data_IF_829068390170
#
_entry.id   IF_829068390170
#
_cell.length_a   1.000
_cell.length_b   1.000
_cell.length_c   1.000
_cell.angle_alpha   90.00
_cell.angle_beta   90.00
_cell.angle_gamma   90.00
#
_symmetry.space_group_name_H-M   'P 1'
#
loop_
_entity.id
_entity.type
_entity.pdbx_description
1 polymer ?
#
# COMPACT_ATOMS: atom_id res chain seq x y z
N UNK A 1 2.90 -20.07 -23.39
CA UNK A 1 2.86 -18.98 -23.41
C UNK A 1 1.66 -18.96 -22.01
N UNK A 2 2.01 -17.96 -20.71
CA UNK A 2 1.09 -17.67 -20.23
C UNK A 2 -0.16 -17.28 -20.72
N UNK A 3 -1.20 -17.97 -20.26
CA UNK A 3 -2.43 -17.56 -20.56
C UNK A 3 -3.38 -16.55 -19.91
N UNK A 4 -4.63 -15.95 -19.82
CA UNK A 4 -5.40 -15.20 -18.91
C UNK A 4 -5.92 -16.19 -17.87
N UNK A 5 -6.01 -17.58 -18.08
CA UNK A 5 -6.61 -18.47 -17.73
C UNK A 5 -5.47 -19.11 -16.16
N UNK A 6 -4.27 -18.87 -16.29
CA UNK A 6 -2.98 -19.22 -15.40
C UNK A 6 -3.12 -17.89 -14.84
N UNK A 7 -2.61 -17.03 -15.33
CA UNK A 7 -2.73 -15.97 -14.65
C UNK A 7 -3.25 -15.56 -13.23
N UNK A 8 -5.13 -16.27 -13.50
CA UNK A 8 -6.34 -15.98 -12.79
C UNK A 8 -5.57 -17.11 -11.93
N UNK A 9 -5.35 -18.26 -11.99
CA UNK A 9 -4.92 -19.28 -11.03
C UNK A 9 -3.92 -18.55 -10.03
N UNK A 10 -3.13 -17.73 -10.97
CA UNK A 10 -1.56 -16.95 -9.81
C UNK A 10 -2.42 -16.18 -9.08
N UNK A 11 -3.29 -15.29 -9.59
CA UNK A 11 -3.91 -14.69 -8.17
C UNK A 11 -4.77 -14.57 -7.52
N UNK A 12 -5.47 -16.11 -7.55
CA UNK A 12 -6.12 -16.91 -6.91
C UNK A 12 -5.54 -17.16 -5.39
N UNK A 13 -6.74 -17.25 -4.29
CA UNK A 13 -6.49 -17.38 -2.90
C UNK A 13 -7.05 -19.01 -2.31
N UNK A 14 -7.49 -19.61 -3.66
CA UNK A 14 -8.45 -20.92 -3.28
C UNK A 14 -7.20 -21.56 -3.09
N UNK A 15 -7.39 -22.47 -2.51
CA UNK A 15 -6.30 -23.85 -1.69
C UNK A 15 -5.59 -24.55 -2.77
N UNK A 16 -5.96 -24.39 -4.09
CA UNK A 16 -5.48 -24.99 -5.27
C UNK A 16 -4.06 -23.81 -6.37
N UNK A 17 -4.88 -22.47 -5.85
CA UNK A 17 -4.02 -21.43 -6.49
C UNK A 17 -2.66 -20.98 -5.73
N UNK A 18 -2.54 -21.56 -4.86
CA UNK A 18 -1.53 -20.85 -3.49
C UNK A 18 -0.28 -21.85 -4.51
N UNK A 19 0.68 -20.95 -4.10
CA UNK A 19 1.81 -20.99 -4.41
C UNK A 19 2.11 -22.03 -6.00
N UNK A 20 1.11 -21.10 -7.04
CA UNK A 20 1.30 -21.90 -8.50
C UNK A 20 1.20 -20.71 -9.41
N UNK A 21 1.77 -21.07 -10.87
CA UNK A 21 1.95 -20.29 -11.88
C UNK A 21 2.15 -18.78 -12.14
N UNK A 22 4.03 -19.24 -11.63
CA UNK A 22 4.96 -17.61 -11.55
C UNK A 22 5.35 -17.40 -12.34
N UNK A 23 5.43 -18.24 -13.55
CA UNK A 23 5.92 -17.39 -14.59
C UNK A 23 5.26 -16.31 -15.52
N UNK A 24 6.01 -15.54 -15.72
CA UNK A 24 5.06 -14.09 -16.21
C UNK A 24 4.65 -14.41 -17.64
N UNK A 25 5.48 -14.60 -18.59
CA UNK A 25 5.61 -14.50 -19.86
C UNK A 25 5.61 -16.40 -20.37
N UNK A 26 6.28 -17.15 -19.79
CA UNK A 26 6.44 -18.83 -20.63
C UNK A 26 6.15 -19.59 -19.60
N UNK A 27 4.90 -20.27 -19.45
CA UNK A 27 4.01 -21.61 -18.37
C UNK A 27 5.00 -22.97 -18.59
N UNK A 28 5.96 -23.00 -19.25
CA UNK A 28 7.14 -23.87 -19.37
C UNK A 28 7.59 -23.88 -18.27
N UNK A 29 8.08 -22.73 -17.42
CA UNK A 29 9.22 -23.08 -16.41
C UNK A 29 8.23 -23.56 -15.12
N UNK A 30 6.67 -22.91 -15.01
CA UNK A 30 5.96 -24.12 -14.08
C UNK A 30 6.14 -25.32 -14.56
N UNK A 31 5.21 -25.96 -15.41
CA UNK A 31 5.45 -27.19 -16.08
C UNK A 31 6.53 -28.03 -15.42
N UNK A 32 8.19 -27.43 -15.88
CA UNK A 32 9.18 -28.07 -15.25
C UNK A 32 9.74 -27.99 -13.96
N UNK A 33 9.28 -27.36 -13.18
CA UNK A 33 9.63 -26.80 -11.77
C UNK A 33 8.23 -27.06 -11.25
N UNK A 34 7.39 -27.99 -11.55
CA UNK A 34 6.15 -28.65 -11.06
C UNK A 34 5.16 -27.16 -10.29
N UNK A 35 5.02 -25.90 -10.49
CA UNK A 35 4.18 -25.44 -9.22
C UNK A 35 3.12 -24.60 -10.73
N UNK A 36 2.58 -25.80 -11.73
CA UNK A 36 1.92 -25.35 -12.66
C UNK A 36 -0.17 -25.69 -12.24
N UNK A 37 -0.53 -25.25 -11.83
CA UNK A 37 -2.13 -25.58 -12.09
C UNK A 37 -3.15 -25.07 -12.90
N UNK A 38 -4.09 -25.55 -13.74
CA UNK A 38 -4.84 -25.47 -14.51
C UNK A 38 -5.82 -24.68 -13.91
N UNK A 39 -6.52 -23.72 -14.11
CA UNK A 39 -7.92 -23.20 -13.34
C UNK A 39 -8.87 -24.10 -13.37
N UNK A 40 -9.78 -24.32 -12.31
CA UNK A 40 -10.36 -25.47 -11.98
C UNK A 40 -12.10 -24.89 -11.47
N UNK A 41 -12.32 -24.65 -9.97
CA UNK A 41 -12.88 -23.51 -9.55
C UNK A 41 -13.15 -22.53 -9.73
N UNK A 42 -14.17 -21.57 -9.24
CA UNK A 42 -14.03 -20.10 -9.55
C UNK A 42 -13.25 -19.71 -8.69
N UNK A 43 -12.19 -18.91 -9.83
CA UNK A 43 -11.05 -18.06 -8.63
C UNK A 43 -11.46 -17.02 -7.83
N UNK A 44 -11.12 -17.41 -6.32
CA UNK A 44 -11.51 -16.21 -5.47
C UNK A 44 -9.93 -15.31 -5.46
N UNK A 45 -10.10 -13.96 -5.54
CA UNK A 45 -9.15 -13.60 -5.93
C UNK A 45 -8.27 -12.92 -4.25
N UNK A 46 -7.43 -12.10 -4.41
CA UNK A 46 -6.58 -11.96 -3.49
C UNK A 46 -5.69 -12.23 -2.37
N UNK A 47 -5.43 -11.90 -1.34
CA UNK A 47 -4.73 -12.60 -0.34
C UNK A 47 -5.41 -13.43 0.83
N UNK A 48 -4.83 -14.64 1.01
CA UNK A 48 -5.29 -15.51 2.11
C UNK A 48 -5.56 -14.68 3.70
N UNK A 49 -4.46 -14.03 4.28
CA UNK A 49 -5.17 -13.18 5.01
C UNK A 49 -5.19 -11.62 4.62
N UNK A 50 -6.26 -10.86 4.52
CA UNK A 50 -6.55 -9.60 3.86
C UNK A 50 -5.66 -8.85 4.31
N UNK A 51 -5.86 -7.76 3.61
CA UNK A 51 -5.27 -6.28 4.39
C UNK A 51 -6.48 -5.29 4.39
N UNK A 52 -6.44 -5.03 5.10
CA UNK A 52 -7.54 -4.37 5.30
C UNK A 52 -6.88 -2.42 5.75
N UNK A 53 -6.42 -2.13 4.66
CA UNK A 53 -5.70 -0.55 4.32
C UNK A 53 -5.16 -0.03 2.97
N UNK A 54 -5.39 0.97 2.84
CA UNK A 54 -5.06 2.20 1.52
C UNK A 54 -3.66 2.60 1.51
N UNK A 55 -3.28 2.55 2.96
CA UNK A 55 -1.40 3.08 3.01
C UNK A 55 -1.16 1.83 2.14
N UNK A 56 0.00 2.75 1.46
CA UNK A 56 0.76 1.90 0.44
C UNK A 56 2.31 1.61 1.45
N UNK A 57 2.45 2.14 2.24
CA UNK A 57 3.99 1.93 3.20
C UNK A 57 3.38 0.56 3.75
N UNK A 58 2.13 0.78 4.55
CA UNK A 58 1.75 0.03 5.51
C UNK A 58 1.98 -1.69 4.66
N UNK A 59 0.89 -1.64 3.46
CA UNK A 59 0.81 -2.64 1.86
C UNK A 59 2.10 -3.40 2.27
N UNK A 60 3.17 -2.46 1.31
CA UNK A 60 4.03 -3.08 1.37
C UNK A 60 4.88 -3.99 2.43
N UNK A 61 5.10 -3.21 3.60
CA UNK A 61 6.03 -3.62 4.30
C UNK A 61 5.43 -4.56 5.63
N UNK A 62 4.28 -4.22 6.00
CA UNK A 62 3.00 -5.38 7.07
C UNK A 62 3.82 -6.78 7.49
N UNK A 63 4.41 -7.12 6.51
CA UNK A 63 4.26 -8.70 6.92
C UNK A 63 5.67 -9.03 7.39
N UNK A 64 6.73 -7.66 6.86
CA UNK A 64 8.45 -8.08 7.43
C UNK A 64 8.34 -8.34 9.17
N UNK A 65 7.75 -7.40 9.79
CA UNK A 65 7.65 -7.67 11.18
C UNK A 65 7.43 -8.60 11.72
N UNK A 66 6.48 -9.89 11.00
CA UNK A 66 6.22 -11.20 10.95
C UNK A 66 7.55 -12.21 10.63
N UNK A 67 7.96 -12.01 9.87
CA UNK A 67 9.21 -12.60 9.06
C UNK A 67 10.21 -12.12 10.25
N UNK A 68 10.35 -11.45 10.82
CA UNK A 68 11.42 -11.26 11.61
C UNK A 68 11.27 -11.55 12.96
N UNK A 69 10.25 -11.98 13.37
CA UNK A 69 9.51 -12.05 15.03
C UNK A 69 9.43 -13.91 14.74
N UNK A 70 9.58 -14.30 13.15
CA UNK A 70 9.26 -16.11 13.16
C UNK A 70 10.86 -16.36 13.40
N UNK A 71 11.83 -15.43 12.59
CA UNK A 71 13.23 -15.77 12.65
C UNK A 71 13.86 -15.70 13.37
N UNK A 72 13.28 -14.76 14.75
CA UNK A 72 14.08 -14.91 15.86
C UNK A 72 13.51 -16.07 17.01
N UNK A 73 12.31 -16.63 16.82
CA UNK A 73 11.85 -17.56 17.47
C UNK A 73 11.92 -19.18 17.43
N UNK A 74 12.44 -19.05 16.00
CA UNK A 74 13.10 -20.34 15.28
C UNK A 74 14.61 -20.87 15.60
N UNK A 75 14.47 -21.95 16.30
CA UNK A 75 15.47 -22.72 17.26
C UNK A 75 16.50 -23.27 16.03
N UNK A 76 17.82 -23.13 16.16
CA UNK A 76 18.93 -23.62 14.77
C UNK A 76 18.64 -23.17 13.85
N UNK A 77 20.25 -22.59 12.88
CA UNK A 77 20.62 -22.20 11.97
C UNK A 77 19.68 -22.11 10.68
N UNK A 78 19.33 -23.98 10.48
CA UNK A 78 18.66 -24.58 9.33
C UNK A 78 17.01 -24.13 9.49
N UNK A 79 16.47 -23.80 10.37
CA UNK A 79 15.24 -22.96 10.96
C UNK A 79 14.67 -21.68 10.87
N UNK A 80 16.16 -20.77 11.06
CA UNK A 80 16.38 -19.62 10.53
C UNK A 80 16.37 -18.96 8.73
N UNK A 81 17.47 -19.87 8.44
CA UNK A 81 16.90 -19.87 6.94
C UNK A 81 15.81 -20.59 6.17
N UNK A 82 15.35 -21.35 7.18
CA UNK A 82 13.93 -22.05 6.47
C UNK A 82 13.06 -20.68 6.68
N UNK A 83 12.99 -20.39 7.39
CA UNK A 83 12.15 -19.01 7.71
C UNK A 83 12.51 -17.64 6.57
N UNK A 84 13.46 -18.04 6.02
CA UNK A 84 13.64 -16.59 4.84
C UNK A 84 13.17 -17.82 3.25
N UNK A 85 13.78 -18.44 3.14
CA UNK A 85 13.99 -19.36 1.79
C UNK A 85 12.44 -20.27 1.94
N UNK A 86 11.90 -20.58 2.92
CA UNK A 86 10.70 -21.76 2.29
C UNK A 86 9.34 -21.05 2.40
N UNK A 87 9.62 -19.64 2.21
CA UNK A 87 7.90 -18.94 2.59
C UNK A 87 6.82 -18.91 3.26
N UNK A 88 6.00 -18.02 3.75
CA UNK A 88 5.21 -17.51 4.96
C UNK A 88 4.06 -19.02 5.41
N UNK A 89 4.29 -20.02 4.46
CA UNK A 89 3.14 -20.96 4.98
C UNK A 89 4.32 -21.89 5.74
N UNK A 90 5.68 -22.12 5.79
CA UNK A 90 6.50 -23.11 6.50
C UNK A 90 6.10 -22.77 7.93
N UNK A 91 6.67 -23.59 8.34
CA UNK A 91 6.91 -23.74 10.25
C UNK A 91 7.95 -25.17 10.76
N UNK A 92 8.51 -24.80 11.75
CA UNK A 92 9.64 -25.89 12.37
C UNK A 92 9.04 -27.36 12.10
N UNK A 93 9.16 -28.02 11.37
CA UNK A 93 9.03 -30.00 11.48
C UNK A 93 7.45 -29.89 9.98
N UNK A 94 7.21 -28.79 9.69
CA UNK A 94 6.55 -28.89 8.71
C UNK A 94 7.14 -29.17 7.23
N UNK A 95 6.49 -29.83 5.95
CA UNK A 95 7.21 -29.51 4.25
C UNK A 95 6.95 -28.61 4.12
N UNK A 96 7.90 -28.17 3.12
CA UNK A 96 7.63 -26.86 2.35
C UNK A 96 6.53 -26.85 1.37
N UNK A 97 6.01 -26.12 0.89
CA UNK A 97 5.54 -25.17 1.56
C UNK A 97 5.04 -24.59 2.54
N UNK A 98 4.73 -25.59 3.43
CA UNK A 98 3.08 -25.58 4.49
C UNK A 98 2.12 -26.26 4.48
N UNK A 99 1.57 -26.87 5.05
CA UNK A 99 -0.15 -27.37 4.53
C UNK A 99 -1.10 -26.79 4.46
N UNK A 100 -1.20 -26.69 3.12
CA UNK A 100 -2.25 -26.24 3.03
C UNK A 100 -3.73 -26.77 3.16
N UNK A 101 -3.55 -27.30 4.21
CA UNK A 101 -5.22 -27.80 5.00
C UNK A 101 -5.54 -26.56 5.77
N UNK A 102 -4.73 -26.14 5.99
CA UNK A 102 -4.39 -25.28 7.28
C UNK A 102 -5.18 -23.81 6.35
N UNK A 103 -5.31 -24.15 5.44
CA UNK A 103 -5.37 -22.81 4.88
C UNK A 103 -6.97 -21.88 4.68
N UNK A 104 -7.50 -21.11 5.21
CA UNK A 104 -9.29 -20.55 5.33
C UNK A 104 -9.92 -21.25 3.85
N UNK A 105 -10.84 -21.82 4.31
CA UNK A 105 -11.91 -22.25 2.94
C UNK A 105 -12.12 -21.14 2.89
N UNK A 106 -11.75 -20.64 1.38
CA UNK A 106 -12.44 -19.40 0.75
C UNK A 106 -14.06 -19.51 0.35
N UNK A 107 -14.90 -18.78 0.89
CA UNK A 107 -16.00 -18.14 0.94
C UNK A 107 -16.10 -17.94 -0.87
N UNK A 108 -17.42 -17.97 -1.55
CA UNK A 108 -17.60 -17.43 -2.57
C UNK A 108 -17.37 -15.59 -2.53
N UNK A 109 -17.95 -15.10 -1.70
CA UNK A 109 -18.48 -13.69 -1.68
C UNK A 109 -17.11 -12.76 -1.30
N UNK A 110 -16.58 -12.72 -2.09
CA UNK A 110 -15.48 -11.54 -1.63
C UNK A 110 -15.83 -10.01 -1.11
N UNK A 111 -15.32 -9.71 0.01
CA UNK A 111 -15.97 -8.38 0.32
C UNK A 111 -15.22 -7.28 0.36
N UNK A 112 -14.69 -6.53 -0.47
CA UNK A 112 -14.15 -5.15 -0.75
C UNK A 112 -13.50 -4.50 0.65
N UNK A 113 -12.39 -4.13 0.60
CA UNK A 113 -12.18 -3.56 2.01
C UNK A 113 -12.61 -1.89 1.18
N UNK A 114 -14.18 -1.85 2.03
CA UNK A 114 -14.19 -0.38 1.49
C UNK A 114 -14.81 0.45 3.21
N UNK A 115 -14.11 1.08 3.30
CA UNK A 115 -14.18 2.38 4.56
C UNK A 115 -15.23 3.46 4.07
N UNK A 116 -16.13 3.55 5.01
CA UNK A 116 -17.11 4.86 4.77
C UNK A 116 -16.69 6.06 4.86
N UNK A 117 -16.53 7.38 4.42
CA UNK A 117 -16.11 8.02 3.97
C UNK A 117 -16.96 9.51 3.82
N UNK A 118 -16.82 10.39 4.61
CA UNK A 118 -18.33 11.66 4.00
C UNK A 118 -17.62 12.42 3.01
N UNK A 119 -18.37 12.57 1.77
CA UNK A 119 -18.61 13.03 0.67
C UNK A 119 -17.78 14.57 0.56
N UNK A 120 -17.49 15.12 2.09
CA UNK A 120 -16.63 16.21 2.14
C UNK A 120 -15.44 15.80 1.83
N UNK A 121 -14.73 14.72 2.05
CA UNK A 121 -13.30 14.14 2.63
C UNK A 121 -13.26 13.49 1.39
N UNK A 122 -14.23 12.66 0.88
CA UNK A 122 -14.18 12.43 -1.03
C UNK A 122 -13.42 13.38 -2.04
N UNK A 123 -14.31 14.37 -1.85
CA UNK A 123 -13.90 15.49 -2.94
C UNK A 123 -12.68 16.03 -2.41
N UNK A 124 -12.42 15.89 -1.47
CA UNK A 124 -10.99 16.82 -0.88
C UNK A 124 -9.92 15.55 -1.18
N UNK A 125 -10.36 14.48 -1.39
CA UNK A 125 -8.66 13.33 -1.58
C UNK A 125 -8.86 13.51 -2.87
N UNK A 126 -10.10 13.31 -3.73
CA UNK A 126 -10.05 13.43 -5.20
C UNK A 126 -9.87 14.87 -5.54
N UNK A 127 -9.94 15.80 -5.18
CA UNK A 127 -9.25 17.49 -5.16
C UNK A 127 -7.34 16.94 -5.14
N UNK A 128 -6.93 16.94 -3.98
CA UNK A 128 -5.52 16.56 -3.87
C UNK A 128 -5.06 15.84 -4.92
N UNK A 129 -5.78 14.86 -5.34
CA UNK A 129 -5.21 13.80 -6.05
C UNK A 129 -5.16 14.28 -7.37
N UNK A 130 -5.98 14.97 -7.91
CA UNK A 130 -5.81 15.80 -9.21
C UNK A 130 -4.38 16.91 -9.21
N UNK A 131 -4.42 17.40 -8.47
CA UNK A 131 -3.35 18.20 -8.02
C UNK A 131 -2.10 17.21 -7.77
N UNK A 132 -1.80 15.91 -7.37
CA UNK A 132 -0.84 15.54 -7.30
C UNK A 132 -0.45 14.18 -8.52
N UNK A 133 -1.03 14.39 -9.54
CA UNK A 133 -1.63 13.91 -10.97
C UNK A 133 -0.75 14.72 -11.71
N UNK A 134 -1.30 16.66 -11.64
CA UNK A 134 -1.04 17.30 -12.02
C UNK A 134 1.12 17.55 -12.25
N UNK A 135 1.36 17.37 -10.58
CA UNK A 135 2.80 17.35 -10.44
C UNK A 135 3.15 16.21 -10.89
N UNK A 136 2.97 14.53 -11.14
CA UNK A 136 3.55 13.52 -11.40
C UNK A 136 4.01 13.65 -12.89
N UNK A 137 3.14 14.22 -13.52
CA UNK A 137 3.02 14.91 -15.01
C UNK A 137 4.10 15.43 -14.92
N UNK A 138 4.19 16.42 -14.24
CA UNK A 138 5.60 18.02 -14.74
C UNK A 138 6.43 16.93 -14.20
N UNK A 139 6.70 16.52 -13.33
CA UNK A 139 7.85 15.95 -12.88
C UNK A 139 8.12 14.43 -13.89
N UNK A 140 7.59 14.14 -14.70
CA UNK A 140 8.13 13.21 -15.86
C UNK A 140 8.26 14.11 -17.39
N UNK A 141 7.65 14.76 -17.67
CA UNK A 141 8.15 15.86 -18.34
C UNK A 141 9.15 16.56 -18.59
N UNK A 142 9.64 17.33 -17.14
CA UNK A 142 11.51 17.52 -16.50
C UNK A 142 12.08 16.56 -15.75
N UNK A 143 11.63 15.22 -16.18
CA UNK A 143 12.57 14.32 -15.52
C UNK A 143 14.42 14.45 -16.34
N UNK A 144 14.09 14.89 -16.96
CA UNK A 144 15.82 14.63 -17.60
C UNK A 144 16.73 16.39 -17.25
N UNK A 145 15.83 17.39 -16.91
CA UNK A 145 16.57 18.67 -16.64
C UNK A 145 16.52 18.79 -15.12
N UNK A 146 15.71 18.25 -14.12
CA UNK A 146 15.42 17.97 -13.06
C UNK A 146 17.03 17.74 -12.56
N UNK A 147 17.62 17.81 -11.30
CA UNK A 147 18.73 17.62 -10.67
C UNK A 147 18.09 15.90 -9.98
N UNK A 148 19.07 14.98 -10.17
CA UNK A 148 18.58 13.64 -9.00
C UNK A 148 18.10 13.98 -7.48
N UNK A 149 18.53 14.86 -6.97
CA UNK A 149 18.16 14.84 -5.63
C UNK A 149 16.85 15.69 -5.27
N UNK A 150 16.47 16.91 -6.36
CA UNK A 150 14.77 17.09 -6.14
C UNK A 150 14.12 16.21 -7.16
N UNK A 151 14.52 15.06 -8.32
CA UNK A 151 13.84 13.92 -8.41
C UNK A 151 13.74 13.43 -7.11
N UNK A 152 14.22 12.71 -6.44
CA UNK A 152 13.99 11.90 -5.40
C UNK A 152 12.97 12.35 -4.02
N UNK A 153 13.66 13.84 -4.01
CA UNK A 153 12.78 14.48 -2.98
C UNK A 153 11.07 14.31 -3.44
N UNK A 154 11.11 14.68 -4.93
CA UNK A 154 9.58 14.64 -5.31
C UNK A 154 8.95 13.48 -4.86
N UNK A 155 9.88 12.25 -6.03
CA UNK A 155 9.06 11.03 -5.63
C UNK A 155 9.33 10.83 -4.09
N UNK A 156 9.42 10.96 -2.87
CA UNK A 156 9.33 10.90 -1.72
C UNK A 156 7.81 11.63 -1.19
N UNK A 157 8.08 12.51 -1.63
CA UNK A 157 6.54 13.87 -2.00
C UNK A 157 5.38 12.59 -2.33
N UNK A 158 5.67 12.20 -3.87
CA UNK A 158 4.33 11.26 -4.12
C UNK A 158 3.91 10.78 -3.51
N UNK A 159 4.89 9.48 -2.72
CA UNK A 159 5.00 8.47 -1.88
C UNK A 159 4.25 8.82 -0.49
N UNK A 160 5.06 10.49 0.07
CA UNK A 160 4.12 10.40 1.32
C UNK A 160 2.66 11.11 1.28
N UNK A 161 2.39 11.88 -0.28
CA UNK A 161 0.87 11.78 -0.53
C UNK A 161 0.09 10.92 -0.36
N UNK A 162 0.40 9.75 -1.50
CA UNK A 162 -0.38 8.48 -1.10
C UNK A 162 -0.54 7.76 0.11
N UNK A 163 0.52 7.82 1.28
CA UNK A 163 0.45 7.52 2.47
C UNK A 163 -0.46 8.40 2.92
N UNK A 164 -0.72 10.03 3.33
CA UNK A 164 -1.36 10.61 3.64
C UNK A 164 -3.23 10.18 2.87
N UNK A 165 -3.12 10.06 1.92
CA UNK A 165 -4.32 9.91 1.42
C UNK A 165 -5.15 8.60 1.62
N UNK A 166 -4.17 7.38 1.93
CA UNK A 166 -4.67 5.82 1.91
C UNK A 166 -4.80 6.44 3.67
N UNK A 167 -3.81 6.93 4.34
CA UNK A 167 -4.49 7.31 6.15
C UNK A 167 -5.69 7.68 6.60
N UNK A 168 -6.22 8.93 5.62
CA UNK A 168 -7.54 9.66 5.48
C UNK A 168 -8.62 8.70 4.97
N UNK A 169 -8.08 7.82 4.37
CA UNK A 169 -9.69 6.85 3.95
C UNK A 169 -9.66 5.78 4.95
N UNK A 170 -8.64 5.30 5.38
CA UNK A 170 -8.52 4.24 6.63
C UNK A 170 -9.23 5.31 8.01
N UNK A 171 -9.53 6.24 7.89
CA UNK A 171 -9.66 7.02 9.03
C UNK A 171 -8.76 6.92 10.11
N UNK A 172 -7.42 6.53 9.98
CA UNK A 172 -6.60 6.75 10.88
C UNK A 172 -6.64 7.50 11.75
N UNK A 173 -6.15 7.38 13.30
CA UNK A 173 -5.81 8.88 14.49
C UNK A 173 -5.01 9.43 13.93
N UNK A 174 -3.66 9.34 13.26
CA UNK A 174 -3.23 9.93 13.20
C UNK A 174 -2.76 10.85 11.37
N UNK A 175 -4.04 10.26 10.25
CA UNK A 175 -4.32 10.74 9.36
C UNK A 175 -4.27 12.60 9.38
N UNK A 176 -4.50 13.15 10.59
CA UNK A 176 -4.98 14.71 10.49
C UNK A 176 -2.94 15.56 10.68
N UNK A 177 -2.85 14.45 11.46
CA UNK A 177 -1.47 15.37 11.86
C UNK A 177 -0.39 15.27 10.09
N UNK A 178 -0.26 14.19 9.56
CA UNK A 178 -0.01 13.73 8.59
C UNK A 178 -0.14 14.72 7.25
N UNK A 179 -1.41 14.71 7.32
CA UNK A 179 -2.01 15.65 6.27
C UNK A 179 -2.10 16.94 6.34
N UNK A 180 -1.56 17.62 7.79
CA UNK A 180 -1.12 19.04 7.93
C UNK A 180 0.32 19.29 7.58
N UNK A 181 1.50 18.18 7.93
CA UNK A 181 2.48 18.40 7.48
C UNK A 181 2.62 18.24 6.00
N UNK A 182 2.02 17.37 5.50
CA UNK A 182 2.01 17.29 4.29
C UNK A 182 1.58 18.60 3.26
N UNK A 183 0.70 19.12 3.30
CA UNK A 183 0.24 20.53 3.03
C UNK A 183 0.99 21.81 2.96
N UNK A 184 1.85 21.92 4.65
CA UNK A 184 2.82 22.19 5.41
C UNK A 184 3.70 21.95 3.78
N UNK A 185 4.33 20.88 3.71
CA UNK A 185 5.79 20.12 2.55
C UNK A 185 5.21 21.26 1.19
N UNK A 186 4.31 20.86 0.83
CA UNK A 186 3.46 21.18 -0.25
C UNK A 186 3.68 22.58 -0.69
N UNK A 187 3.25 23.45 0.19
CA UNK A 187 3.21 24.76 0.25
C UNK A 187 4.99 25.39 0.12
N UNK A 188 6.13 24.85 0.77
CA UNK A 188 7.18 24.85 0.87
C UNK A 188 7.63 24.41 -0.27
N UNK A 189 7.69 23.34 -1.14
CA UNK A 189 8.42 22.76 -2.37
C UNK A 189 7.60 23.84 -3.37
N UNK A 190 6.41 24.31 -3.44
CA UNK A 190 5.85 25.03 -4.13
C UNK A 190 6.60 26.81 -4.28
N UNK A 191 6.72 27.30 -2.61
CA UNK A 191 7.22 28.82 -2.79
C UNK A 191 9.02 28.65 -2.92
N UNK A 192 9.75 27.19 -2.38
CA UNK A 192 11.17 27.29 -2.93
C UNK A 192 11.42 26.88 -4.24
N UNK A 193 10.08 26.67 -4.96
CA UNK A 193 10.21 26.67 -7.13
C UNK A 193 10.92 25.10 -7.30
N UNK A 194 10.70 24.50 -6.43
CA UNK A 194 11.06 22.97 -6.61
C UNK A 194 9.35 22.29 -7.25
N UNK A 195 8.38 22.67 -7.23
CA UNK A 195 7.61 22.65 -8.18
C UNK A 195 6.87 23.50 -8.45
N UNK A 196 5.99 23.61 -9.56
CA UNK A 196 5.02 24.39 -10.54
C UNK A 196 3.53 23.40 -10.67
N UNK A 197 2.53 24.58 -10.60
CA UNK A 197 1.37 24.03 -10.77
C UNK A 197 1.03 24.91 -11.69
N UNK A 198 -0.18 24.31 -12.37
CA UNK A 198 -0.50 25.38 -13.71
C UNK A 198 -1.50 25.76 -13.49
N UNK A 199 -2.18 26.68 -11.95
CA UNK A 199 -3.18 26.78 -11.24
C UNK A 199 -2.48 28.16 -11.10
N UNK A 200 -3.62 29.51 -11.07
CA UNK A 200 -2.57 30.76 -10.55
C UNK A 200 -2.00 30.73 -9.21
N UNK A 201 -1.54 31.29 -8.51
CA UNK A 201 -0.39 31.32 -7.45
C UNK A 201 -1.15 31.07 -6.48
N UNK A 202 -2.22 32.87 -6.04
CA UNK A 202 -2.84 33.09 -5.43
C UNK A 202 -4.19 31.68 -4.53
N UNK A 203 -5.06 31.15 -5.37
CA UNK A 203 -5.98 30.36 -5.34
C UNK A 203 -5.36 29.26 -4.82
N UNK A 204 -4.31 29.09 -5.48
CA UNK A 204 -3.51 27.64 -5.13
C UNK A 204 -2.91 27.38 -3.66
N UNK A 205 -2.34 28.63 -3.43
CA UNK A 205 -1.51 29.29 -1.84
C UNK A 205 -2.92 29.00 -0.66
N UNK A 206 -4.00 29.28 -1.23
CA UNK A 206 -5.06 29.71 -0.16
C UNK A 206 -5.81 28.58 -0.01
N UNK A 207 -6.17 28.06 -0.96
CA UNK A 207 -6.33 26.67 -0.94
C UNK A 207 -5.65 25.27 0.08
N UNK A 208 -3.81 25.37 -0.31
CA UNK A 208 -3.16 25.18 0.65
C UNK A 208 -3.26 25.57 1.98
N UNK A 209 -3.13 26.96 2.28
CA UNK A 209 -3.61 27.19 4.05
C UNK A 209 -4.80 26.80 4.15
N UNK A 210 -5.49 27.19 3.79
CA UNK A 210 -7.18 26.89 4.52
C UNK A 210 -6.84 24.98 4.38
N UNK A 211 -6.92 24.23 4.02
CA UNK A 211 -6.28 22.65 3.58
C UNK A 211 -5.32 22.76 5.52
N UNK A 212 -4.17 23.00 5.65
CA UNK A 212 -3.58 22.68 6.15
C UNK A 212 -3.91 23.44 7.82
N UNK A 213 -4.78 24.71 7.73
CA UNK A 213 -4.99 24.77 8.98
C UNK A 213 -6.40 24.25 9.65
N UNK A 214 -7.49 23.64 8.48
CA UNK A 214 -8.19 22.33 8.87
C UNK A 214 -7.76 21.74 9.51
N UNK A 215 -6.20 21.09 9.29
CA UNK A 215 -6.08 19.67 9.52
C UNK A 215 -5.34 19.98 10.75
N UNK A 216 -4.79 21.44 10.74
CA UNK A 216 -4.09 21.35 12.49
C UNK A 216 -5.29 22.13 13.45
N UNK A 217 -6.71 22.56 13.22
CA UNK A 217 -7.66 22.33 14.02
C UNK A 217 -7.62 20.59 14.20
N UNK A 218 -8.17 19.98 13.42
CA UNK A 218 -8.67 18.68 13.97
C UNK A 218 -7.54 17.68 14.70
N UNK A 219 -6.38 18.37 14.53
CA UNK A 219 -5.13 17.81 15.07
C UNK A 219 -5.22 18.08 16.51
N UNK A 220 -5.73 19.27 16.72
CA UNK A 220 -5.00 20.21 18.18
C UNK A 220 -6.99 19.58 19.15
N UNK A 221 -7.72 19.63 18.08
CA UNK A 221 -8.93 18.91 19.05
C UNK A 221 -9.34 17.51 19.33
N UNK A 222 -8.28 17.01 18.47
CA UNK A 222 -7.93 15.26 18.87
C UNK A 222 -7.46 15.16 20.11
N UNK A 223 -6.13 16.06 20.40
CA UNK A 223 -5.34 15.93 21.59
C UNK A 223 -5.76 16.46 22.36
N UNK A 224 -6.68 17.60 22.58
CA UNK A 224 -7.66 18.03 23.88
C UNK A 224 -8.49 17.12 24.10
N UNK A 225 -9.26 16.28 23.30
CA UNK A 225 -10.66 15.06 23.66
C UNK A 225 -9.44 14.09 23.86
N UNK A 226 -8.06 13.69 23.68
CA UNK A 226 -7.53 12.52 24.07
C UNK A 226 -7.04 12.72 25.22
N UNK A 227 -6.91 13.42 25.59
CA UNK A 227 -6.31 14.17 27.12
C UNK A 227 -7.61 13.89 28.12
N UNK A 228 -8.84 14.47 28.10
CA UNK A 228 -10.22 13.97 28.80
C UNK A 228 -10.67 12.73 28.53
N UNK A 229 -10.17 11.67 28.14
CA UNK A 229 -10.66 10.18 28.12
C UNK A 229 -9.30 9.25 29.03
N UNK A 230 -8.31 9.92 29.85
CA UNK A 230 -7.33 9.80 30.96
C UNK A 230 -7.68 9.79 32.01
N UNK A 231 -9.14 10.59 32.14
CA UNK A 231 -9.52 11.06 34.00
C UNK A 231 -10.73 10.72 34.07
#
# INVERSE_FOLDING_TARGET
MNTPSHHRVHHGRNRYCIDKNYAGTLIIWDRIFGTFAPEGDKVVYGLTKQINSFDPIYVQFHYYPYIWRTFWRASGVRNKLSVIFKGPGWSSGQRSPGDRRQLPKVTVKEVPYNPTLPVVLQAYVLLQFLLLLAVYTDVMAMKLILSQQTLLLLAGYIIFTLTSFGLIIDRRPNAAVVEMFRCALLLGLYRFGYMKVAVPSMPFEVFICLSMLYWALQTLSKLANGKNKQH
#
